data_IF_673111245685
#
_entry.id   IF_673111245685
#
_cell.length_a   1.000
_cell.length_b   1.000
_cell.length_c   1.000
_cell.angle_alpha   90.00
_cell.angle_beta   90.00
_cell.angle_gamma   90.00
#
_symmetry.space_group_name_H-M   'P 1'
#
loop_
_entity.id
_entity.type
_entity.pdbx_description
1 polymer ?
#
# COMPACT_ATOMS: atom_id res chain seq x y z
N UNK A 1 -18.55 13.24 6.67
CA UNK A 1 -18.68 12.23 7.15
C UNK A 1 -17.73 12.56 8.22
N UNK A 2 -17.50 12.17 8.71
CA UNK A 2 -15.93 12.15 10.20
C UNK A 2 -15.32 11.10 9.18
N UNK A 3 -14.14 11.38 9.09
CA UNK A 3 -13.01 10.50 8.58
C UNK A 3 -12.14 9.80 10.08
N UNK A 4 -12.13 8.44 8.92
CA UNK A 4 -11.27 7.60 10.16
C UNK A 4 -10.04 7.81 10.63
N UNK A 5 -9.55 7.76 11.74
CA UNK A 5 -8.08 8.23 12.56
C UNK A 5 -7.62 6.92 12.60
N UNK A 6 -6.10 6.11 12.55
CA UNK A 6 -5.82 5.61 13.45
C UNK A 6 -4.43 5.20 13.38
N UNK A 7 -3.77 4.51 14.47
CA UNK A 7 -2.11 4.77 14.39
C UNK A 7 -1.81 3.64 14.55
N UNK A 8 -0.67 2.71 13.48
CA UNK A 8 -0.17 1.97 13.92
C UNK A 8 1.53 1.86 13.90
N UNK A 9 2.08 1.43 15.40
CA UNK A 9 3.06 1.50 14.99
C UNK A 9 3.24 3.30 15.61
N UNK A 10 4.14 4.02 14.91
CA UNK A 10 4.93 5.34 15.06
C UNK A 10 4.01 5.90 13.55
N UNK A 11 3.34 5.51 13.05
CA UNK A 11 2.58 6.05 11.42
C UNK A 11 1.01 6.42 11.86
N UNK A 12 0.15 7.34 11.35
CA UNK A 12 -0.72 7.50 11.58
C UNK A 12 -1.15 8.19 10.18
N UNK A 13 -2.62 7.33 10.16
CA UNK A 13 -3.18 7.17 8.97
C UNK A 13 -4.71 8.41 9.13
N UNK A 14 -5.23 9.37 7.91
CA UNK A 14 -6.04 10.07 8.39
C UNK A 14 -6.19 11.31 8.73
N UNK A 15 -5.05 11.78 9.44
CA UNK A 15 -5.02 12.97 10.69
C UNK A 15 -4.12 13.95 9.56
N UNK A 16 -4.03 13.92 8.16
CA UNK A 16 -3.46 14.88 7.35
C UNK A 16 -2.17 15.28 7.02
N UNK A 17 -1.40 13.75 7.52
CA UNK A 17 0.02 13.13 7.30
C UNK A 17 0.49 12.54 6.17
N UNK A 18 1.34 12.23 5.97
CA UNK A 18 1.87 11.78 4.37
C UNK A 18 2.62 10.40 5.31
N UNK A 19 2.09 9.17 5.19
CA UNK A 19 2.64 8.18 5.40
C UNK A 19 3.31 7.10 4.09
N UNK A 20 4.41 6.78 3.90
CA UNK A 20 4.90 5.72 3.49
C UNK A 20 4.77 4.32 3.68
N UNK A 21 4.49 3.29 2.99
CA UNK A 21 4.42 1.86 2.81
C UNK A 21 5.80 1.67 1.88
N UNK A 22 6.64 1.16 2.16
CA UNK A 22 7.52 0.65 1.30
C UNK A 22 8.16 -0.66 1.85
N UNK A 23 9.11 -0.91 0.85
CA UNK A 23 9.84 -2.34 1.02
C UNK A 23 9.92 -3.30 -0.31
N UNK A 24 10.61 -4.18 -0.38
CA UNK A 24 10.55 -4.96 -1.63
C UNK A 24 9.40 -5.97 -1.96
N UNK A 25 9.28 -6.28 -2.82
CA UNK A 25 7.70 -7.24 -3.47
C UNK A 25 7.66 -8.22 -2.67
N UNK A 26 8.85 -9.41 -2.42
CA UNK A 26 8.27 -10.70 -1.47
C UNK A 26 9.56 -10.52 -0.91
N UNK A 27 9.52 -11.25 0.41
CA UNK A 27 10.71 -11.97 1.28
C UNK A 27 12.09 -12.71 0.33
N UNK A 28 12.81 -12.13 0.37
CA UNK A 28 14.52 -13.05 -0.44
C UNK A 28 14.68 -13.73 0.27
N UNK A 29 15.60 -12.94 1.12
CA UNK A 29 16.22 -13.55 2.92
C UNK A 29 15.85 -12.58 4.21
N UNK A 30 15.94 -13.16 5.44
CA UNK A 30 16.42 -12.30 6.50
C UNK A 30 17.27 -11.04 6.44
N UNK A 31 18.67 -11.30 6.11
CA UNK A 31 19.40 -10.16 5.21
C UNK A 31 18.64 -8.89 4.64
N UNK A 32 18.53 -9.43 3.51
CA UNK A 32 17.73 -9.06 2.63
C UNK A 32 16.72 -7.82 3.06
N UNK A 33 15.65 -8.26 3.93
CA UNK A 33 14.56 -7.83 4.45
C UNK A 33 15.15 -6.74 5.52
N UNK A 34 15.99 -7.58 6.64
CA UNK A 34 16.21 -6.02 7.22
C UNK A 34 17.13 -4.92 6.69
N UNK A 35 18.33 -5.00 5.76
CA UNK A 35 18.93 -4.21 5.20
C UNK A 35 17.84 -3.32 4.41
N UNK A 36 16.72 -4.00 3.71
CA UNK A 36 15.75 -3.00 3.07
C UNK A 36 15.14 -2.48 3.86
N UNK A 37 14.08 -2.97 5.01
CA UNK A 37 13.80 -2.05 5.81
C UNK A 37 14.21 -0.93 6.69
N UNK A 38 15.77 -1.25 7.18
CA UNK A 38 16.54 0.05 7.33
C UNK A 38 16.77 0.81 6.28
N UNK A 39 17.32 0.82 5.39
CA UNK A 39 17.57 2.05 4.41
C UNK A 39 16.41 2.46 3.93
N UNK A 40 15.13 1.60 3.84
CA UNK A 40 13.47 2.68 3.52
C UNK A 40 13.33 3.24 4.72
N UNK A 41 13.34 2.76 5.94
CA UNK A 41 12.97 3.66 7.22
C UNK A 41 13.70 4.73 7.52
N UNK A 42 15.19 4.89 7.62
CA UNK A 42 16.12 6.15 7.04
C UNK A 42 15.93 7.07 6.13
N UNK A 43 15.77 6.42 4.82
CA UNK A 43 15.19 7.84 3.82
C UNK A 43 13.59 8.01 4.12
N UNK A 44 12.91 7.37 5.01
CA UNK A 44 11.09 8.07 5.48
C UNK A 44 11.75 9.10 6.63
N UNK A 45 12.52 8.97 7.66
CA UNK A 45 12.97 9.41 8.57
C UNK A 45 13.63 10.75 7.83
N UNK A 46 14.57 10.64 7.10
CA UNK A 46 15.32 11.77 6.72
C UNK A 46 14.51 12.79 5.93
N UNK A 47 13.56 12.17 5.01
CA UNK A 47 12.35 13.10 4.44
C UNK A 47 11.23 13.55 5.74
N UNK A 48 11.28 13.46 6.90
CA UNK A 48 10.21 13.52 7.95
C UNK A 48 9.04 12.92 7.52
N UNK A 49 8.75 11.71 7.06
CA UNK A 49 7.49 10.97 6.65
C UNK A 49 7.34 9.90 7.70
N UNK A 50 5.83 9.62 8.01
CA UNK A 50 5.46 8.05 8.98
C UNK A 50 6.02 7.11 7.73
N UNK A 51 6.64 5.80 8.53
CA UNK A 51 6.97 4.71 7.81
C UNK A 51 6.49 3.27 8.50
N UNK A 52 6.08 2.32 7.11
CA UNK A 52 5.56 1.31 7.34
C UNK A 52 6.37 0.37 6.25
N UNK A 53 6.83 -1.01 6.65
CA UNK A 53 7.89 -1.28 6.12
C UNK A 53 6.73 -2.82 5.23
N UNK A 54 6.75 -2.95 4.31
CA UNK A 54 6.10 -3.98 3.65
C UNK A 54 6.87 -4.90 2.64
N UNK A 55 6.63 -6.04 3.16
CA UNK A 55 7.21 -7.10 2.31
C UNK A 55 6.15 -8.55 2.13
N UNK A 56 5.90 -8.71 0.58
CA UNK A 56 5.02 -10.59 1.22
C UNK A 56 5.72 -11.49 1.28
N UNK A 57 5.14 -12.32 2.20
CA UNK A 57 5.66 -13.96 2.26
C UNK A 57 4.97 -14.63 1.66
N UNK A 58 4.69 -14.44 0.41
CA UNK A 58 3.65 -15.29 -0.51
C UNK A 58 3.36 -14.37 -1.61
N UNK A 59 3.09 -14.51 -2.88
CA UNK A 59 2.73 -14.20 -4.25
C UNK A 59 2.04 -15.22 -4.68
N UNK A 60 0.82 -15.11 -3.94
CA UNK A 60 -0.07 -16.00 -4.77
C UNK A 60 -0.84 -16.04 -6.16
N UNK A 61 -0.79 -15.18 -6.05
CA UNK A 61 -1.46 -14.43 -7.93
C UNK A 61 -0.77 -14.73 -9.20
N UNK A 62 0.87 -15.24 -9.17
CA UNK A 62 1.62 -15.33 -9.93
C UNK A 62 1.41 -16.12 -11.53
N UNK A 63 1.34 -15.53 -12.49
CA UNK A 63 1.15 -15.74 -13.55
C UNK A 63 1.78 -17.18 -14.04
N UNK A 64 2.68 -17.41 -13.87
CA UNK A 64 3.37 -18.93 -13.93
C UNK A 64 3.72 -19.84 -12.62
N UNK A 65 3.26 -20.94 -12.92
CA UNK A 65 3.44 -21.79 -11.71
C UNK A 65 5.20 -21.93 -11.52
N UNK A 66 5.99 -21.58 -12.18
CA UNK A 66 7.54 -21.69 -12.27
C UNK A 66 7.69 -20.55 -11.82
N UNK A 67 7.05 -19.26 -11.61
CA UNK A 67 7.66 -18.01 -10.88
C UNK A 67 8.01 -18.43 -9.21
N UNK A 68 8.67 -17.49 -8.77
CA UNK A 68 9.08 -17.28 -7.50
C UNK A 68 7.81 -16.84 -6.83
N UNK A 69 7.66 -17.17 -5.63
CA UNK A 69 6.05 -17.27 -4.79
C UNK A 69 6.41 -16.69 -3.16
N UNK A 70 7.70 -17.13 -3.11
CA UNK A 70 8.44 -16.46 -1.91
C UNK A 70 9.05 -17.75 -0.48
N UNK A 71 8.91 -17.37 0.39
CA UNK A 71 9.65 -18.22 1.36
C UNK A 71 8.50 -19.84 2.19
N UNK A 72 7.76 -19.45 2.11
CA UNK A 72 6.39 -19.55 2.47
C UNK A 72 5.78 -18.63 4.04
N UNK A 73 4.41 -18.84 4.59
CA UNK A 73 4.04 -18.05 5.89
C UNK A 73 5.08 -18.25 6.47
N UNK A 74 5.19 -19.32 7.29
CA UNK A 74 5.91 -19.63 8.58
C UNK A 74 7.73 -18.93 8.07
N UNK A 75 8.03 -18.93 7.24
CA UNK A 75 9.19 -18.61 7.64
C UNK A 75 9.32 -17.04 7.03
N UNK A 76 8.78 -16.38 6.62
CA UNK A 76 8.32 -14.85 6.12
C UNK A 76 7.22 -14.07 7.38
N UNK A 77 6.94 -14.99 7.85
CA UNK A 77 6.62 -14.08 9.44
C UNK A 77 7.33 -13.95 10.19
N UNK A 78 8.20 -14.85 10.57
CA UNK A 78 9.48 -15.19 11.71
C UNK A 78 10.32 -13.80 10.54
N UNK A 79 10.11 -13.87 9.56
CA UNK A 79 11.83 -12.66 9.16
C UNK A 79 10.56 -11.24 9.71
N UNK A 80 9.59 -11.05 9.03
CA UNK A 80 9.06 -9.45 9.31
C UNK A 80 8.97 -9.34 11.21
N UNK A 81 8.56 -10.37 11.48
CA UNK A 81 8.99 -10.35 13.02
C UNK A 81 10.17 -9.86 13.62
N UNK A 82 11.26 -10.32 13.16
CA UNK A 82 12.83 -9.84 13.28
C UNK A 82 12.77 -8.30 12.80
N UNK A 83 12.31 -8.05 11.59
CA UNK A 83 12.32 -6.62 11.03
C UNK A 83 11.37 -5.50 12.46
N UNK A 84 10.63 -6.19 12.68
CA UNK A 84 9.24 -5.17 13.66
C UNK A 84 10.39 -5.51 14.92
N UNK A 85 10.85 -6.45 15.62
CA UNK A 85 11.77 -6.35 16.89
C UNK A 85 13.14 -5.13 16.95
N UNK A 86 13.46 -5.90 15.41
CA UNK A 86 15.19 -4.83 15.38
C UNK A 86 14.95 -3.28 15.38
N UNK A 87 14.15 -3.25 14.56
CA UNK A 87 14.07 -1.41 13.81
C UNK A 87 12.55 -0.81 14.76
N UNK A 88 12.00 -1.47 15.00
CA UNK A 88 10.84 -0.60 15.99
C UNK A 88 9.63 -0.35 14.87
N UNK A 89 10.11 -0.60 13.42
CA UNK A 89 8.87 -0.06 12.75
C UNK A 89 7.94 -1.43 12.22
N UNK A 90 6.33 -0.44 12.48
CA UNK A 90 4.95 -1.37 11.64
C UNK A 90 5.61 -2.16 10.41
N UNK A 91 4.95 -3.49 10.30
CA UNK A 91 5.08 -4.09 9.31
C UNK A 91 3.46 -4.74 8.56
N UNK A 92 3.61 -4.69 7.28
CA UNK A 92 2.28 -4.98 6.63
C UNK A 92 2.86 -6.18 5.42
N UNK A 93 1.41 -7.33 5.73
CA UNK A 93 2.13 -7.94 4.90
C UNK A 93 0.38 -8.69 3.85
N UNK A 94 0.95 -9.06 2.94
CA UNK A 94 -0.23 -9.75 2.17
C UNK A 94 -0.94 -10.96 2.95
N UNK A 95 -2.47 -11.21 2.88
CA UNK A 95 -3.30 -12.37 3.34
C UNK A 95 -4.08 -12.67 2.05
N UNK A 96 -4.03 -13.94 1.85
CA UNK A 96 -5.30 -14.44 0.49
C UNK A 96 -6.15 -15.29 0.70
N UNK A 97 -6.02 -16.03 1.93
CA UNK A 97 -6.98 -16.56 2.55
C UNK A 97 -7.47 -16.86 3.92
N UNK A 98 -8.90 -16.90 4.17
CA UNK A 98 -9.07 -16.87 5.55
C UNK A 98 -8.12 -17.31 6.57
N UNK A 99 -7.71 -18.81 6.61
CA UNK A 99 -6.88 -19.14 7.39
C UNK A 99 -5.88 -18.71 7.76
N UNK A 100 -4.98 -17.72 6.74
CA UNK A 100 -4.14 -17.06 7.25
C UNK A 100 -3.95 -15.73 7.81
N UNK A 101 -5.30 -14.90 8.02
CA UNK A 101 -5.64 -14.03 9.22
C UNK A 101 -4.78 -13.97 10.79
N UNK A 102 -5.38 -15.43 10.97
CA UNK A 102 -5.11 -15.15 12.76
C UNK A 102 -3.26 -15.54 12.58
N UNK A 103 -2.76 -16.07 12.11
CA UNK A 103 -1.57 -16.45 12.01
C UNK A 103 -0.21 -14.75 11.93
N UNK A 104 -1.33 -14.40 10.62
CA UNK A 104 -0.96 -13.16 10.32
C UNK A 104 -0.28 -11.90 11.00
N UNK A 105 -1.97 -11.97 11.88
CA UNK A 105 -2.16 -11.04 12.54
C UNK A 105 -1.36 -11.00 13.97
N UNK A 106 -0.89 -12.05 14.30
CA UNK A 106 0.15 -12.05 15.60
C UNK A 106 1.47 -11.22 15.32
N UNK A 107 1.94 -11.44 13.82
CA UNK A 107 2.93 -10.47 13.95
C UNK A 107 2.63 -9.44 13.04
N UNK A 108 1.60 -9.22 11.74
CA UNK A 108 1.63 -8.15 11.18
C UNK A 108 0.51 -6.82 11.85
N UNK A 109 1.32 -5.88 11.77
CA UNK A 109 0.39 -4.39 11.99
C UNK A 109 -0.81 -3.97 11.00
N UNK A 110 -0.51 -4.37 10.18
CA UNK A 110 -1.28 -4.13 8.67
C UNK A 110 -1.92 -5.58 7.89
N UNK A 111 -2.84 -6.23 8.15
CA UNK A 111 -3.34 -7.16 6.78
C UNK A 111 -3.75 -6.06 5.29
N UNK A 112 -2.71 -6.63 4.41
CA UNK A 112 -3.55 -6.53 3.08
C UNK A 112 -3.98 -7.49 2.31
N UNK A 113 -5.62 -7.09 2.05
CA UNK A 113 -6.15 -7.86 1.00
C UNK A 113 -5.64 -7.16 -0.46
N UNK A 114 -5.08 -8.43 -1.55
CA UNK A 114 -4.54 -8.11 -2.90
C UNK A 114 -5.94 -7.76 -3.76
N UNK A 115 -5.63 -6.95 -4.46
CA UNK A 115 -6.41 -6.56 -5.47
C UNK A 115 -7.86 -7.41 -5.88
N UNK A 116 -7.19 -8.66 -6.19
CA UNK A 116 -8.40 -9.63 -6.97
C UNK A 116 -9.39 -10.48 -5.81
N UNK A 117 -9.06 -9.90 -4.66
CA UNK A 117 -9.36 -10.39 -3.51
C UNK A 117 -10.03 -9.39 -2.54
N UNK A 118 -10.55 -8.13 -3.01
CA UNK A 118 -11.43 -7.13 -3.03
C UNK A 118 -12.83 -7.01 -2.60
N UNK A 119 -12.71 -8.47 -3.10
CA UNK A 119 -14.67 -8.32 -3.23
C UNK A 119 -15.00 -9.70 -2.30
N UNK A 120 -13.74 -10.28 -1.97
CA UNK A 120 -14.13 -12.02 -1.06
C UNK A 120 -14.44 -11.04 0.13
N UNK A 121 -16.06 -11.47 0.70
CA UNK A 121 -16.78 -10.78 1.89
C UNK A 121 -16.09 -11.43 2.68
N UNK A 122 -16.18 -12.84 3.06
CA UNK A 122 -15.51 -13.75 4.23
C UNK A 122 -14.05 -13.35 4.75
N UNK A 123 -13.03 -13.04 3.76
CA UNK A 123 -11.71 -12.51 3.43
C UNK A 123 -11.50 -10.88 4.06
N UNK A 124 -12.50 -10.70 3.79
CA UNK A 124 -12.64 -8.93 4.60
C UNK A 124 -13.52 -8.63 5.53
N UNK A 125 -14.12 -9.55 5.93
CA UNK A 125 -14.88 -9.77 7.27
C UNK A 125 -13.77 -10.38 8.40
N UNK A 126 -13.34 -11.27 8.21
CA UNK A 126 -12.56 -11.87 8.68
C UNK A 126 -11.26 -11.03 9.46
N UNK A 127 -10.48 -10.40 8.27
CA UNK A 127 -9.55 -9.48 8.36
C UNK A 127 -9.74 -8.25 9.55
N UNK A 128 -11.09 -7.73 9.39
CA UNK A 128 -12.16 -6.62 9.80
C UNK A 128 -12.02 -7.09 11.27
N UNK A 129 -12.11 -8.67 11.84
CA UNK A 129 -12.49 -8.98 12.83
C UNK A 129 -10.96 -9.09 13.77
N UNK A 130 -10.17 -8.92 13.24
CA UNK A 130 -8.80 -9.47 13.62
C UNK A 130 -8.39 -8.44 14.34
N UNK A 131 -8.62 -7.38 14.79
CA UNK A 131 -8.33 -5.87 15.75
C UNK A 131 -7.35 -5.24 14.55
N UNK A 132 -6.50 -6.00 13.99
CA UNK A 132 -5.60 -4.92 12.96
C UNK A 132 -5.97 -4.01 12.15
N UNK A 133 -5.01 -3.09 11.31
CA UNK A 133 -5.78 -2.42 10.31
C UNK A 133 -5.77 -2.97 9.51
N UNK A 134 -6.66 -2.71 8.25
CA UNK A 134 -6.76 -3.70 7.18
C UNK A 134 -6.70 -2.49 6.19
N UNK A 135 -5.24 -3.00 4.95
CA UNK A 135 -5.51 -2.08 3.94
C UNK A 135 -6.01 -3.25 2.74
N UNK A 136 -7.34 -2.65 1.68
CA UNK A 136 -7.48 -3.18 0.83
C UNK A 136 -7.75 -2.73 -0.40
N UNK A 137 -6.72 -2.93 -1.29
CA UNK A 137 -6.32 -2.33 -2.69
C UNK A 137 -7.68 -2.84 -3.48
N UNK A 138 -8.17 -1.96 -4.38
CA UNK A 138 -8.87 -1.95 -4.94
C UNK A 138 -8.96 -2.35 -6.37
N UNK A 139 -9.60 -3.65 -6.51
CA UNK A 139 -9.74 -3.98 -7.65
C UNK A 139 -9.01 -3.29 -9.21
N UNK A 140 -8.76 -3.99 -10.38
CA UNK A 140 -8.76 -3.57 -11.26
C UNK A 140 -9.55 -2.73 -12.08
N UNK A 141 -10.58 -4.13 -11.88
CA UNK A 141 -12.31 -4.23 -12.59
C UNK A 141 -13.43 -3.20 -12.09
N UNK A 142 -12.79 -2.56 -10.45
CA UNK A 142 -13.41 -1.96 -9.60
C UNK A 142 -13.71 -0.42 -10.33
N UNK A 143 -14.86 0.36 -10.16
CA UNK A 143 -15.53 1.42 -10.40
C UNK A 143 -14.59 2.08 -8.68
N UNK A 144 -14.33 3.59 -8.63
CA UNK A 144 -13.70 3.77 -7.48
C UNK A 144 -14.97 4.02 -6.46
N UNK A 145 -16.81 4.15 -6.98
CA UNK A 145 -17.91 4.21 -5.86
C UNK A 145 -18.06 2.39 -5.38
N UNK A 146 -17.29 1.72 -6.10
CA UNK A 146 -17.85 0.34 -5.98
C UNK A 146 -17.11 -0.01 -4.62
N UNK A 147 -16.19 0.47 -4.50
CA UNK A 147 -15.06 0.03 -3.32
C UNK A 147 -15.58 0.67 -1.92
N UNK A 148 -17.08 1.57 -2.26
CA UNK A 148 -17.84 2.04 -0.93
C UNK A 148 -17.67 0.64 -0.19
N UNK A 149 -18.57 -0.54 -1.01
CA UNK A 149 -19.45 -1.97 -0.49
C UNK A 149 -17.98 -2.69 0.72
N UNK A 150 -16.77 -2.31 -0.14
CA UNK A 150 -15.64 -2.96 0.74
C UNK A 150 -15.86 -2.20 2.72
N UNK A 151 -16.02 -0.71 2.08
CA UNK A 151 -15.83 0.02 3.75
C UNK A 151 -17.19 -0.73 4.52
N UNK A 152 -17.80 -0.72 3.76
CA UNK A 152 -19.70 -0.97 4.57
C UNK A 152 -19.29 -2.59 5.07
N UNK A 153 -19.08 -3.52 4.49
CA UNK A 153 -18.69 -4.96 5.02
C UNK A 153 -17.50 -4.63 5.85
N UNK A 154 -16.18 -3.66 5.98
CA UNK A 154 -15.41 -3.96 7.45
C UNK A 154 -16.10 -3.50 8.50
N UNK A 155 -16.73 -2.14 8.50
CA UNK A 155 -17.67 -1.63 8.99
C UNK A 155 -18.95 -2.29 9.70
N UNK A 156 -19.62 -3.16 8.80
CA UNK A 156 -20.84 -4.40 9.41
C UNK A 156 -20.08 -4.85 10.53
N UNK A 157 -18.66 -5.22 11.02
CA UNK A 157 -18.07 -5.81 12.04
C UNK A 157 -17.38 -5.36 13.08
N UNK A 158 -17.31 -3.67 12.96
CA UNK A 158 -17.29 -2.78 13.92
C UNK A 158 -15.62 -2.16 14.08
N UNK A 159 -15.24 -2.76 12.41
CA UNK A 159 -13.66 -2.24 12.59
C UNK A 159 -13.52 -0.88 11.65
N UNK A 160 -12.93 0.06 12.06
CA UNK A 160 -12.60 1.67 11.82
C UNK A 160 -11.20 1.83 11.60
N UNK A 161 -10.33 0.64 11.41
CA UNK A 161 -8.81 0.50 11.32
C UNK A 161 -8.52 0.35 9.85
N UNK A 162 -9.82 0.63 8.67
CA UNK A 162 -9.61 0.35 7.53
C UNK A 162 -9.04 1.68 6.19
N UNK A 163 -7.78 0.88 5.52
CA UNK A 163 -7.75 1.82 4.09
C UNK A 163 -7.58 1.53 2.78
N UNK A 164 -8.22 2.26 2.04
CA UNK A 164 -8.60 1.60 0.66
C UNK A 164 -7.13 1.99 -0.40
N UNK A 165 -6.55 1.52 -0.79
CA UNK A 165 -5.60 1.84 -1.88
C UNK A 165 -6.11 1.48 -2.96
N UNK A 166 -5.67 3.17 -4.19
CA UNK A 166 -5.64 2.73 -5.63
C UNK A 166 -4.28 2.20 -6.12
N UNK A 167 -4.77 1.77 -7.57
CA UNK A 167 -3.53 0.52 -7.99
C UNK A 167 -4.22 0.64 -9.30
N UNK A 168 -5.13 1.48 -9.84
CA UNK A 168 -4.87 1.24 -11.23
C UNK A 168 -6.25 0.72 -11.95
N UNK A 169 -6.99 0.58 -12.82
CA UNK A 169 -7.78 -0.08 -13.29
C UNK A 169 -7.25 -0.27 -14.79
N UNK A 170 -7.81 -1.93 -15.11
CA UNK A 170 -7.88 -1.95 -16.46
C UNK A 170 -8.19 -1.19 -17.59
N UNK A 171 -7.31 -1.00 -18.71
CA UNK A 171 -7.66 -0.10 -19.82
C UNK A 171 -7.32 -0.63 -21.18
N UNK A 172 -8.31 -1.74 -20.99
CA UNK A 172 -7.74 -2.57 -22.66
C UNK A 172 -7.31 -3.62 -22.23
N UNK A 173 -6.38 -4.47 -22.89
CA UNK A 173 -5.27 -5.50 -22.77
C UNK A 173 -4.08 -5.22 -22.11
N UNK A 174 -3.77 -5.52 -21.12
CA UNK A 174 -2.09 -5.69 -20.62
C UNK A 174 -1.82 -4.17 -19.98
N UNK A 175 -2.75 -3.26 -19.70
CA UNK A 175 -2.95 -1.89 -19.32
C UNK A 175 -3.16 -1.59 -18.37
N UNK A 176 -2.62 -0.49 -17.43
CA UNK A 176 -3.59 -0.13 -16.53
C UNK A 176 -3.49 1.42 -16.36
N UNK A 177 -4.70 2.35 -16.06
CA UNK A 177 -4.51 3.55 -15.85
C UNK A 177 -5.06 4.43 -14.54
N UNK A 178 -4.77 5.15 -13.92
CA UNK A 178 -5.61 5.63 -12.87
C UNK A 178 -5.78 7.03 -13.21
N UNK A 179 -7.77 7.08 -12.58
CA UNK A 179 -8.15 7.96 -12.46
C UNK A 179 -8.10 9.17 -11.69
N UNK A 180 -7.10 9.94 -11.84
CA UNK A 180 -7.29 11.14 -10.31
C UNK A 180 -8.32 11.03 -9.79
N UNK A 181 -9.45 11.38 -10.19
CA UNK A 181 -10.77 11.53 -9.68
C UNK A 181 -11.50 10.58 -8.87
N UNK A 182 -10.84 9.18 -8.78
CA UNK A 182 -10.67 8.09 -8.19
C UNK A 182 -10.73 8.91 -6.47
N UNK A 183 -9.69 9.49 -6.30
CA UNK A 183 -8.99 9.93 -4.84
C UNK A 183 -10.23 10.48 -4.07
N UNK A 184 -10.37 11.71 -4.75
CA UNK A 184 -11.68 12.69 -3.84
C UNK A 184 -13.09 11.78 -3.77
N UNK A 185 -13.31 10.82 -5.00
CA UNK A 185 -14.58 9.87 -5.17
C UNK A 185 -14.68 9.16 -3.63
N UNK A 186 -13.11 8.40 -3.52
CA UNK A 186 -13.22 7.25 -2.26
C UNK A 186 -12.71 7.78 -1.30
N UNK A 187 -12.71 9.52 -1.22
CA UNK A 187 -12.88 10.37 0.32
C UNK A 187 -13.72 10.04 1.11
N UNK A 188 -14.97 10.57 -0.04
CA UNK A 188 -16.25 10.40 0.74
C UNK A 188 -16.69 9.09 1.25
N UNK A 189 -16.10 7.93 1.49
CA UNK A 189 -15.93 6.93 2.42
C UNK A 189 -15.85 7.35 3.87
N UNK A 190 -14.82 8.24 3.69
CA UNK A 190 -14.13 8.63 5.26
C UNK A 190 -13.22 7.79 5.59
N UNK A 191 -12.77 7.09 4.68
CA UNK A 191 -11.38 5.96 5.48
C UNK A 191 -10.22 6.54 4.62
N UNK A 192 -8.90 6.64 5.18
CA UNK A 192 -7.60 6.39 4.93
C UNK A 192 -7.21 6.33 3.47
N UNK A 193 -6.90 7.14 2.91
CA UNK A 193 -6.71 6.64 1.15
C UNK A 193 -4.71 6.47 0.98
N UNK A 194 -4.44 5.16 0.61
CA UNK A 194 -3.43 4.83 -0.22
C UNK A 194 -3.26 4.81 -1.42
N UNK A 195 -2.11 5.60 -2.23
CA UNK A 195 -1.66 4.83 -3.31
C UNK A 195 -1.00 4.26 -3.97
N UNK A 196 -0.89 3.57 -4.46
CA UNK A 196 0.23 2.19 -5.08
C UNK A 196 0.36 2.85 -6.48
N UNK A 197 1.41 3.42 -6.20
CA UNK A 197 2.32 3.90 -7.13
C UNK A 197 2.63 2.84 -8.18
N UNK A 198 3.26 2.17 -7.41
CA UNK A 198 4.45 1.04 -8.44
C UNK A 198 3.66 0.11 -9.45
N UNK A 199 2.57 -0.46 -8.38
CA UNK A 199 1.23 -1.63 -9.22
C UNK A 199 0.64 -0.66 -10.03
N UNK A 200 0.11 0.49 -9.85
CA UNK A 200 -0.56 1.55 -11.23
C UNK A 200 0.55 1.43 -12.26
N UNK A 201 1.52 1.41 -12.92
CA UNK A 201 2.34 1.00 -13.61
C UNK A 201 2.82 -0.55 -14.25
N UNK A 202 2.11 -1.54 -13.59
CA UNK A 202 1.88 -2.65 -14.59
C UNK A 202 1.59 -2.89 -15.52
N UNK A 203 2.21 -4.12 -16.55
CA UNK A 203 1.56 -4.37 -17.53
C UNK A 203 1.20 -5.61 -17.21
N UNK A 204 0.26 -6.08 -17.05
CA UNK A 204 -0.37 -7.40 -16.81
C UNK A 204 -0.10 -8.42 -17.87
N UNK A 205 0.50 -9.42 -17.42
CA UNK A 205 1.03 -10.35 -18.83
C UNK A 205 1.75 -10.03 -19.87
N UNK A 206 2.32 -8.58 -19.60
CA UNK A 206 2.57 -7.67 -21.08
C UNK A 206 3.76 -9.18 -21.73
N UNK A 207 4.68 -9.11 -20.46
CA UNK A 207 5.93 -10.12 -21.03
C UNK A 207 5.64 -12.15 -21.42
N UNK A 208 4.62 -12.06 -21.50
CA UNK A 208 4.29 -13.33 -21.39
C UNK A 208 3.67 -14.27 -20.55
N UNK A 209 4.61 -14.47 -19.92
CA UNK A 209 5.14 -15.20 -18.62
C UNK A 209 5.32 -14.23 -17.32
N UNK A 210 5.40 -13.05 -17.68
CA UNK A 210 5.71 -12.20 -16.35
C UNK A 210 4.56 -10.65 -16.53
N UNK A 211 4.72 -10.14 -15.45
CA UNK A 211 4.65 -8.84 -15.49
C UNK A 211 5.13 -7.73 -16.06
N UNK A 212 5.26 -6.85 -17.34
CA UNK A 212 6.00 -5.87 -17.54
C UNK A 212 6.07 -4.66 -16.66
N UNK A 213 6.14 -3.61 -16.96
CA UNK A 213 6.51 -2.40 -16.03
C UNK A 213 6.65 -1.34 -17.03
N UNK A 214 6.65 0.44 -16.40
CA UNK A 214 6.59 1.41 -16.69
C UNK A 214 7.74 2.37 -15.90
N UNK A 215 8.33 1.75 -15.10
CA UNK A 215 8.79 1.90 -13.76
C UNK A 215 9.22 3.60 -14.02
N UNK A 216 9.84 4.47 -15.23
CA UNK A 216 10.10 5.65 -15.36
C UNK A 216 9.09 6.76 -15.12
N UNK A 217 8.01 6.61 -15.24
CA UNK A 217 6.71 6.96 -14.84
C UNK A 217 6.60 7.11 -13.23
N UNK A 218 7.28 6.22 -12.29
CA UNK A 218 6.92 6.46 -11.03
C UNK A 218 7.00 7.42 -10.27
N UNK A 219 7.53 8.71 -10.62
CA UNK A 219 8.09 9.83 -9.97
C UNK A 219 6.75 10.74 -10.78
N UNK A 220 6.50 10.81 -11.59
CA UNK A 220 5.32 11.66 -12.22
C UNK A 220 3.98 11.09 -11.64
N UNK A 221 3.79 9.83 -11.22
CA UNK A 221 2.85 9.54 -11.20
C UNK A 221 2.57 9.51 -9.49
N UNK A 222 3.54 9.25 -8.50
CA UNK A 222 3.70 9.71 -7.31
C UNK A 222 3.19 10.91 -7.21
N UNK A 223 4.13 11.59 -7.45
CA UNK A 223 3.90 13.57 -7.44
C UNK A 223 2.16 13.92 -7.88
N UNK A 224 1.87 13.62 -9.08
CA UNK A 224 -0.10 13.36 -9.06
C UNK A 224 -0.88 12.76 -8.28
N UNK A 225 -0.33 11.47 -7.37
CA UNK A 225 -0.89 11.05 -6.26
C UNK A 225 -1.10 11.79 -5.21
N UNK A 226 -0.35 12.39 -4.24
CA UNK A 226 0.40 13.03 -3.05
C UNK A 226 -0.89 14.60 -3.55
N UNK A 227 -0.59 14.87 -4.92
CA UNK A 227 -0.97 15.78 -5.15
C UNK A 227 -2.46 16.20 -4.36
N UNK A 228 -3.47 14.56 -5.58
CA UNK A 228 -4.93 14.69 -5.03
C UNK A 228 -5.22 14.62 -3.28
N UNK A 229 -4.41 14.67 -2.52
CA UNK A 229 -3.74 14.67 -1.37
C UNK A 229 -4.57 13.39 -0.52
N UNK A 230 -3.84 12.08 -1.25
CA UNK A 230 -3.87 10.79 0.04
C UNK A 230 -3.31 10.77 1.29
N UNK A 231 -3.32 9.67 1.84
CA UNK A 231 -2.79 9.54 3.17
C UNK A 231 -1.75 8.78 3.28
N UNK A 232 -1.27 7.98 2.25
CA UNK A 232 0.33 7.06 2.04
C UNK A 232 0.41 6.98 0.59
N UNK A 233 1.45 7.01 0.47
CA UNK A 233 1.40 6.42 -0.91
C UNK A 233 2.57 5.06 -0.71
N UNK A 234 2.27 4.10 -1.15
CA UNK A 234 2.80 2.87 -1.35
C UNK A 234 3.69 2.80 -2.71
N UNK A 235 5.06 1.97 -2.24
CA UNK A 235 5.96 1.67 -3.07
C UNK A 235 6.39 -0.11 -2.90
N UNK A 236 6.88 -0.32 -4.02
CA UNK A 236 8.01 -1.69 -4.39
C UNK A 236 8.94 -0.76 -4.66
N UNK A 237 10.18 -0.97 -3.03
CA UNK A 237 11.63 -0.82 -3.53
C UNK A 237 12.28 -1.82 -3.34
N UNK A 238 13.98 -1.53 -4.34
CA UNK A 238 14.57 -2.53 -4.09
C UNK A 238 16.26 -2.00 -4.24
N UNK A 239 16.99 -2.14 -3.54
CA UNK A 239 18.37 -2.02 -4.21
C UNK A 239 18.66 -2.65 -5.22
N UNK A 240 18.44 -4.22 -5.77
CA UNK A 240 18.56 -3.88 -7.35
C UNK A 240 17.62 -4.90 -8.39
N UNK A 241 16.76 -3.84 -8.53
CA UNK A 241 15.60 -3.98 -9.39
C UNK A 241 15.83 -5.14 -10.51
N UNK A 242 16.41 -4.94 -11.06
CA UNK A 242 16.81 -6.07 -12.51
C UNK A 242 17.57 -7.50 -11.77
N UNK A 243 17.55 -7.62 -10.61
CA UNK A 243 17.97 -9.08 -10.30
C UNK A 243 16.52 -9.60 -9.35
N UNK A 244 15.72 -8.69 -9.00
CA UNK A 244 14.41 -8.81 -8.30
C UNK A 244 13.72 -9.87 -8.51
N UNK A 245 13.49 -11.22 -7.48
CA UNK A 245 12.83 -12.54 -8.32
C UNK A 245 11.29 -11.85 -8.68
N UNK A 246 10.36 -10.66 -8.04
CA UNK A 246 9.40 -10.12 -8.47
C UNK A 246 9.36 -8.98 -8.56
N UNK A 247 8.28 -8.25 -10.14
CA UNK A 247 8.04 -7.52 -10.20
C UNK A 247 8.84 -6.25 -10.32
N UNK A 248 10.23 -6.82 -10.29
CA UNK A 248 11.30 -6.02 -11.08
C UNK A 248 11.41 -4.39 -11.71
N UNK A 249 10.88 -5.16 -12.77
CA UNK A 249 10.26 -3.69 -13.89
C UNK A 249 9.47 -2.73 -13.22
N UNK A 250 9.33 -2.96 -12.35
CA UNK A 250 7.93 -1.88 -11.96
C UNK A 250 8.34 -1.47 -10.33
N UNK A 251 9.60 -1.56 -9.91
CA UNK A 251 10.28 -1.69 -8.51
C UNK A 251 10.81 0.18 -8.75
N UNK A 252 10.89 0.90 -8.38
CA UNK A 252 11.55 2.02 -7.46
C UNK A 252 12.95 1.60 -7.14
N UNK A 253 13.91 2.04 -7.57
CA UNK A 253 15.52 1.84 -7.46
C UNK A 253 15.68 2.69 -5.85
N UNK A 254 16.51 2.00 -4.77
CA UNK A 254 16.40 2.17 -3.38
C UNK A 254 17.12 3.63 -3.28
N UNK A 255 17.99 4.09 -4.38
CA UNK A 255 18.81 5.07 -4.29
C UNK A 255 17.97 6.25 -5.13
N UNK A 256 17.16 5.99 -5.32
CA UNK A 256 16.16 6.91 -5.69
C UNK A 256 15.15 7.43 -4.92
N UNK A 257 14.77 6.47 -3.90
CA UNK A 257 13.81 6.73 -3.05
C UNK A 257 13.60 7.99 -1.94
N UNK A 258 14.54 8.51 -1.64
CA UNK A 258 15.11 9.42 -0.90
C UNK A 258 14.75 10.93 -1.33
N UNK A 259 15.37 11.01 -3.29
CA UNK A 259 15.19 12.40 -3.52
C UNK A 259 13.42 12.20 -3.86
N UNK A 260 13.05 11.15 -4.20
CA UNK A 260 11.28 11.34 -4.32
C UNK A 260 10.19 11.34 -2.93
N UNK A 261 10.84 11.25 -2.01
CA UNK A 261 10.15 11.62 -0.76
C UNK A 261 10.17 13.23 -0.02
N UNK A 262 11.65 12.92 -0.61
CA UNK A 262 11.49 14.96 0.04
C UNK A 262 10.64 15.28 -0.84
N UNK A 263 10.43 15.02 -2.37
CA UNK A 263 9.72 16.04 -3.72
C UNK A 263 7.89 15.42 -3.27
N UNK A 264 7.95 14.67 -2.42
CA UNK A 264 6.68 14.13 -2.04
C UNK A 264 6.24 14.83 -0.79
N UNK A 265 7.03 15.13 -0.19
CA UNK A 265 6.39 15.95 1.11
C UNK A 265 6.16 17.07 0.96
N UNK A 266 7.41 18.00 0.26
CA UNK A 266 6.79 19.21 -0.15
C UNK A 266 5.41 19.53 -1.06
N UNK A 267 5.32 18.60 -2.16
CA UNK A 267 3.70 18.63 -2.36
C UNK A 267 2.67 18.42 -1.71
N UNK A 268 2.67 17.72 -0.76
CA UNK A 268 2.05 16.85 0.46
C UNK A 268 1.90 18.53 1.19
N UNK A 269 2.83 19.08 1.85
CA UNK A 269 2.88 20.06 2.65
C UNK A 269 1.95 21.53 2.15
N UNK A 270 2.17 21.65 0.62
CA UNK A 270 1.94 22.16 0.04
C UNK A 270 0.36 22.30 -0.53
N UNK A 271 -0.37 21.27 -0.77
CA UNK A 271 -1.97 21.16 -1.16
C UNK A 271 -2.69 21.35 0.51
N UNK A 272 -2.06 20.66 1.55
CA UNK A 272 -2.37 20.71 2.88
C UNK A 272 -2.54 22.23 3.26
N UNK A 273 -1.57 22.90 3.31
CA UNK A 273 -1.82 24.53 3.70
C UNK A 273 -2.28 25.31 2.45
N UNK A 274 -2.87 24.92 1.76
CA UNK A 274 -3.74 25.41 0.67
C UNK A 274 -5.25 25.98 1.02
N UNK A 275 -5.54 27.13 1.18
CA UNK A 275 -6.91 28.00 1.67
C UNK A 275 -8.11 27.48 1.45
N UNK A 276 -7.97 26.60 0.24
CA UNK A 276 -9.66 25.92 0.02
C UNK A 276 -9.45 24.99 1.02
N UNK A 277 -8.91 24.40 1.91
CA UNK A 277 -9.07 23.10 2.77
C UNK A 277 -9.54 24.15 4.53
N UNK A 278 -8.47 24.92 4.54
CA UNK A 278 -9.21 25.65 5.51
C UNK A 278 -10.85 26.17 5.53
N UNK A 279 -11.26 26.32 4.52
CA UNK A 279 -12.80 27.22 4.38
C UNK A 279 -13.66 25.86 4.45
N UNK A 280 -13.05 24.53 4.19
CA UNK A 280 -14.53 23.61 4.33
C UNK A 280 -14.33 23.31 6.07
N UNK A 281 -13.59 23.32 6.94
CA UNK A 281 -13.52 23.27 7.98
C UNK A 281 -14.10 23.97 8.70
N UNK A 282 -14.63 25.28 8.25
CA UNK A 282 -15.47 26.61 9.02
C UNK A 282 -16.92 26.39 8.58
N UNK A 283 -17.01 25.67 7.34
CA UNK A 283 -18.50 25.60 6.97
C UNK A 283 -19.53 24.42 7.83
N UNK A 284 -18.70 23.49 8.67
CA UNK A 284 -19.55 22.27 9.40
C UNK A 284 -19.48 23.22 10.71
N UNK A 285 -19.14 24.22 11.26
CA UNK A 285 -19.45 24.61 12.80
C UNK A 285 -20.86 25.62 12.53
N UNK A 286 -21.86 25.91 11.38
CA UNK A 286 -22.94 26.14 11.34
C UNK A 286 -24.22 25.28 11.76
#
# INVERSE_FOLDING_TARGET
MERDTFTVGNATFGDGRLTIIAGPCVIESTEHALMMARECAKRAKDAGLDFVYKSSFDKANRSSVKSFRGRGMQEGLDVLRRVKEELGVAVVTDIHDVSQVEPVSEVADILQIPAFLSRQTDLILEAARSGRAVNVKKGQFLAPQDAQNIVEKARSVGCRRLMLTERGVSFGYNNLVVDMRSFPIMREFGVPLVFDVTHSLQLPGGMGHATGGLSEYIEPLARAGVACGVDAAFMEVHDRPDVAPSDGPNMLPLERMGALLLMLRDIHELVNDSPQRTQRNTEGEE
#
